data_IF_628773249464
#
_entry.id   IF_628773249464
#
_cell.length_a   1.000
_cell.length_b   1.000
_cell.length_c   1.000
_cell.angle_alpha   90.00
_cell.angle_beta   90.00
_cell.angle_gamma   90.00
#
_symmetry.space_group_name_H-M   'P 1'
#
loop_
_entity.id
_entity.type
_entity.pdbx_description
1 polymer ?
#
# COMPACT_ATOMS: atom_id res chain seq x y z
N UNK A 1 4.81 -1.75 9.42
CA UNK A 1 4.11 -1.14 8.71
C UNK A 1 4.74 -0.38 7.73
N UNK A 2 4.23 -0.77 6.23
CA UNK A 2 4.75 0.43 5.63
C UNK A 2 3.97 0.36 4.37
N UNK A 3 3.78 1.74 3.99
CA UNK A 3 3.68 1.45 2.17
C UNK A 3 4.23 2.75 1.57
N UNK A 4 5.38 2.60 0.82
CA UNK A 4 5.60 3.36 0.05
C UNK A 4 5.67 3.97 -1.20
N UNK A 5 5.62 5.36 -1.58
CA UNK A 5 4.80 5.50 -2.53
C UNK A 5 5.84 6.70 -3.44
N UNK A 6 6.23 5.98 -4.36
CA UNK A 6 7.60 6.68 -5.08
C UNK A 6 6.32 7.69 -6.60
N UNK A 7 6.86 8.75 -6.82
CA UNK A 7 6.30 9.45 -8.03
C UNK A 7 7.61 9.36 -9.07
N UNK A 8 7.35 9.30 -10.28
CA UNK A 8 8.40 9.39 -11.29
C UNK A 8 7.55 9.88 -12.84
N UNK A 9 8.01 11.26 -12.91
CA UNK A 9 7.78 11.74 -14.14
C UNK A 9 7.67 13.57 -14.08
N UNK A 10 6.89 14.29 -14.67
CA UNK A 10 6.53 15.77 -15.14
C UNK A 10 5.89 15.68 -14.18
N UNK A 11 5.94 17.02 -13.36
CA UNK A 11 4.57 17.77 -12.88
C UNK A 11 3.53 17.50 -13.40
N UNK A 12 2.22 16.77 -12.84
CA UNK A 12 0.87 16.79 -13.51
C UNK A 12 0.87 15.72 -14.41
N UNK A 13 1.99 14.77 -14.35
CA UNK A 13 2.03 13.71 -15.58
C UNK A 13 2.59 12.42 -15.02
N UNK A 14 3.01 12.82 -13.44
CA UNK A 14 3.57 11.62 -12.77
C UNK A 14 2.86 9.95 -13.10
N UNK A 15 3.74 9.18 -12.94
CA UNK A 15 3.41 7.48 -12.36
C UNK A 15 3.64 7.18 -11.01
N UNK A 16 3.06 6.63 -10.72
CA UNK A 16 3.30 6.10 -9.37
C UNK A 16 3.52 4.29 -9.12
N UNK A 17 4.50 4.44 -8.64
CA UNK A 17 4.88 2.79 -7.62
C UNK A 17 4.84 3.14 -6.35
N UNK A 18 4.15 1.84 -5.94
CA UNK A 18 4.53 1.30 -4.68
C UNK A 18 5.42 0.43 -3.93
N UNK A 19 5.87 0.87 -3.12
CA UNK A 19 6.68 -0.25 -2.41
C UNK A 19 6.17 -0.65 -1.09
N UNK A 20 6.49 -1.93 -1.52
CA UNK A 20 4.81 -2.93 0.20
C UNK A 20 3.74 -2.22 0.46
N UNK A 21 2.95 -3.21 1.17
CA UNK A 21 1.82 -2.54 1.64
C UNK A 21 1.70 -3.73 2.80
N UNK A 22 2.13 -3.34 3.76
CA UNK A 22 2.24 -4.20 5.10
C UNK A 22 1.42 -3.49 6.55
N UNK A 23 1.41 -4.42 7.10
CA UNK A 23 0.58 -4.10 8.34
C UNK A 23 1.31 -4.35 9.73
N UNK A 24 0.82 -3.56 10.55
CA UNK A 24 1.48 -3.60 12.10
C UNK A 24 0.36 -4.38 13.19
N UNK A 25 0.55 -4.71 14.08
CA UNK A 25 -0.39 -5.07 15.32
C UNK A 25 -0.57 -4.27 15.64
N UNK A 26 -2.05 -4.14 16.45
CA UNK A 26 -2.23 -2.96 17.56
C UNK A 26 -1.65 -3.72 19.07
N UNK A 27 -1.58 -2.75 19.91
CA UNK A 27 -1.02 -3.04 21.39
C UNK A 27 -2.49 -2.42 22.25
N UNK A 28 -1.86 -2.89 23.38
CA UNK A 28 -3.07 -2.46 24.46
C UNK A 28 -3.78 -1.48 24.45
N UNK A 29 -3.58 -0.27 23.71
CA UNK A 29 -3.97 0.95 24.00
C UNK A 29 -4.89 0.98 23.06
N UNK A 30 -5.43 -0.01 21.93
CA UNK A 30 -6.53 -0.39 21.41
C UNK A 30 -7.15 -1.32 21.59
N UNK A 31 -7.57 -1.40 21.87
CA UNK A 31 -8.50 -2.59 22.17
C UNK A 31 -9.68 -3.10 21.35
N UNK A 32 -9.84 -4.41 21.11
CA UNK A 32 -10.57 -5.15 19.72
C UNK A 32 -10.12 -4.27 18.42
N UNK A 33 -9.02 -3.93 18.08
CA UNK A 33 -8.30 -4.01 16.58
C UNK A 33 -7.05 -5.39 16.50
N UNK A 34 -6.98 -5.90 15.97
CA UNK A 34 -5.69 -6.65 15.27
C UNK A 34 -4.87 -6.13 14.49
N UNK A 35 -5.22 -5.75 13.36
CA UNK A 35 -4.20 -5.07 12.59
C UNK A 35 -4.43 -3.92 12.21
N UNK A 36 -3.51 -2.97 11.97
CA UNK A 36 -3.42 -1.97 11.03
C UNK A 36 -2.44 -1.27 10.68
N UNK A 37 -3.03 -1.20 9.54
CA UNK A 37 -2.27 -0.75 7.92
C UNK A 37 -2.64 0.67 7.29
N UNK A 38 -1.89 1.49 6.49
CA UNK A 38 -1.94 2.60 5.84
C UNK A 38 -3.24 2.66 4.86
N UNK A 39 -3.78 4.08 5.14
CA UNK A 39 -5.04 4.54 4.27
C UNK A 39 -4.69 4.53 3.25
N UNK A 40 -4.81 3.78 1.84
CA UNK A 40 -4.55 3.83 0.78
C UNK A 40 -5.33 5.23 0.05
N UNK A 41 -6.28 5.96 0.61
CA UNK A 41 -7.20 6.90 -0.21
C UNK A 41 -6.34 7.68 -1.20
N UNK A 42 -5.09 8.26 -0.86
CA UNK A 42 -4.57 9.33 -2.14
C UNK A 42 -3.99 8.98 -3.22
N UNK A 43 -3.96 7.05 -3.09
CA UNK A 43 -3.32 6.84 -4.67
C UNK A 43 -4.70 5.67 -4.61
N UNK A 44 -5.66 5.75 -4.61
CA UNK A 44 -6.89 5.12 -4.72
C UNK A 44 -7.52 6.40 -6.01
N UNK A 45 -7.50 7.12 -5.66
CA UNK A 45 -8.01 8.49 -6.49
C UNK A 45 -6.67 8.41 -7.72
N UNK A 46 -5.49 8.13 -7.80
CA UNK A 46 -5.09 8.39 -8.46
C UNK A 46 -4.14 7.09 -9.38
N UNK A 47 -5.03 5.72 -9.31
CA UNK A 47 -4.65 4.04 -9.54
C UNK A 47 -4.98 3.72 -11.05
N UNK A 48 -5.40 5.29 -12.11
CA UNK A 48 -4.85 4.69 -13.34
C UNK A 48 -3.45 5.37 -13.95
N UNK A 49 -2.99 6.36 -12.76
CA UNK A 49 -1.29 6.28 -12.94
C UNK A 49 -0.52 5.46 -11.79
N UNK A 50 -0.97 4.14 -11.62
CA UNK A 50 -0.31 3.41 -10.41
C UNK A 50 0.38 2.42 -11.38
N UNK A 51 1.57 1.78 -11.46
CA UNK A 51 2.23 1.47 -12.54
C UNK A 51 1.80 -0.18 -12.00
N UNK A 52 2.12 -0.41 -9.97
CA UNK A 52 1.77 -1.52 -9.62
C UNK A 52 2.67 -1.73 -8.10
N UNK A 53 2.54 -2.53 -7.82
CA UNK A 53 2.97 -2.74 -6.32
C UNK A 53 4.23 -3.78 -6.41
N UNK A 54 5.77 -3.35 -5.78
CA UNK A 54 6.45 -4.19 -5.66
C UNK A 54 6.64 -4.71 -4.28
N UNK A 55 6.93 -6.08 -4.24
CA UNK A 55 6.75 -6.54 -2.77
C UNK A 55 8.31 -7.04 -2.28
N UNK A 56 8.89 -6.58 -1.78
CA UNK A 56 10.19 -7.04 -1.32
C UNK A 56 10.57 -8.40 -0.33
N UNK A 57 9.52 -8.33 0.17
CA UNK A 57 9.73 -9.72 0.72
C UNK A 57 8.33 -10.10 1.01
N UNK A 58 8.57 -11.68 1.78
CA UNK A 58 7.20 -11.99 2.28
C UNK A 58 6.44 -11.97 4.19
N UNK A 59 7.19 -11.30 4.81
CA UNK A 59 6.87 -10.77 6.04
C UNK A 59 5.23 -10.30 6.04
N UNK A 60 4.51 -10.07 7.30
CA UNK A 60 3.33 -9.32 7.12
C UNK A 60 3.40 -8.35 7.41
N UNK A 61 4.77 -7.64 7.63
CA UNK A 61 4.73 -5.93 8.03
C UNK A 61 5.42 -5.17 5.97
N UNK A 62 5.52 -6.56 5.27
CA UNK A 62 5.59 -5.99 3.92
C UNK A 62 4.41 -6.03 3.31
N UNK A 63 3.54 -7.30 3.29
CA UNK A 63 2.54 -7.89 2.27
C UNK A 63 0.99 -7.89 2.62
N UNK A 64 0.69 -8.06 4.37
CA UNK A 64 -0.20 -7.98 4.67
C UNK A 64 -1.29 -7.08 5.28
N UNK A 65 -0.99 -5.84 4.70
CA UNK A 65 -2.18 -5.36 4.16
C UNK A 65 -2.90 -5.68 1.90
N UNK A 66 -1.93 -6.20 1.70
CA UNK A 66 -1.87 -6.38 0.00
C UNK A 66 -3.83 -6.71 0.09
N UNK A 67 -4.88 -7.49 0.68
CA UNK A 67 -6.28 -8.30 0.77
C UNK A 67 -6.89 -7.64 1.13
N UNK A 68 -6.49 -6.24 1.82
CA UNK A 68 -7.68 -5.38 2.29
C UNK A 68 -7.26 -3.91 0.74
N UNK A 69 -6.48 -3.80 0.40
CA UNK A 69 -5.78 -2.32 -0.68
C UNK A 69 -6.21 -3.04 -1.82
N UNK A 70 -5.76 -3.73 -2.36
CA UNK A 70 -5.73 -4.84 -3.72
C UNK A 70 -6.81 -4.59 -4.62
N UNK A 71 -8.45 -4.55 -4.20
CA UNK A 71 -9.15 -4.33 -4.31
C UNK A 71 -9.78 -3.03 -4.83
N UNK A 72 -9.04 -2.36 -4.41
CA UNK A 72 -9.46 -0.78 -4.60
C UNK A 72 -8.82 -0.36 -5.85
N UNK A 73 -6.84 -1.25 -5.77
CA UNK A 73 -6.28 -0.32 -6.85
C UNK A 73 -6.35 -1.18 -8.16
N UNK A 74 -6.37 -2.64 -8.18
CA UNK A 74 -6.36 -3.55 -9.22
C UNK A 74 -5.39 -3.82 -10.44
N UNK A 75 -4.39 -2.79 -9.61
CA UNK A 75 -2.62 -2.81 -10.41
C UNK A 75 -1.95 -4.30 -10.02
N UNK A 76 -1.29 -4.17 -11.08
CA UNK A 76 -0.24 -5.42 -11.38
C UNK A 76 0.76 -5.22 -9.80
N UNK A 77 1.32 -6.70 -9.45
CA UNK A 77 2.07 -7.16 -8.08
C UNK A 77 3.50 -7.44 -9.01
N UNK A 78 4.51 -6.98 -8.55
CA UNK A 78 5.93 -8.06 -8.42
C UNK A 78 6.52 -8.40 -7.34
#
# INVERSE_FOLDING_TARGET
MNMNLYAYGKPGSQKWIIVDVGVTFADDSLPGIDLIYADPGFIVDKKDNLLGIVLTHAHEDHIGAITYVWKKLKCKIY
#
